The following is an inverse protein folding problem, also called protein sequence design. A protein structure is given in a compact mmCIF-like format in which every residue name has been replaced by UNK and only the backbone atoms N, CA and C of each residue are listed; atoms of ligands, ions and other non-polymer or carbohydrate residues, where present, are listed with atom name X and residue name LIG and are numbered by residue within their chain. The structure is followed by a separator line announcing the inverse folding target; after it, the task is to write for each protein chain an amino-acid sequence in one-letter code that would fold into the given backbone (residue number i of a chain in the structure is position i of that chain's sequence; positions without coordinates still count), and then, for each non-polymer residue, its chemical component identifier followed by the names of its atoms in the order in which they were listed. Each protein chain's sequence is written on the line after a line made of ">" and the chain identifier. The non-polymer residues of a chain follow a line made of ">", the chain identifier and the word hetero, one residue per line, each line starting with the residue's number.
data_IF_358410818525
#
_entry.id   IF_358410818525
#
_cell.length_a   1.000
_cell.length_b   1.000
_cell.length_c   1.000
_cell.angle_alpha   90.00
_cell.angle_beta   90.00
_cell.angle_gamma   90.00
#
_symmetry.space_group_name_H-M   'P 1'
#
loop_
_entity.id
_entity.type
_entity.pdbx_description
1 polymer ?
#
# COMPACT_ATOMS: atom_id res chain seq x y z
N UNK A 1 15.74 9.75 8.43
CA UNK A 1 14.06 8.54 8.49
C UNK A 1 14.31 7.64 7.24
N UNK A 2 13.97 6.61 7.27
CA UNK A 2 12.90 5.87 6.28
C UNK A 2 11.83 6.42 6.47
N UNK A 3 11.00 7.03 5.64
CA UNK A 3 9.70 7.35 5.39
C UNK A 3 8.72 6.95 3.97
N UNK A 4 8.44 5.44 4.15
CA UNK A 4 7.81 4.73 2.56
C UNK A 4 6.99 6.02 2.27
N UNK A 5 6.75 6.49 1.25
CA UNK A 5 6.20 7.46 0.68
C UNK A 5 4.70 6.79 0.62
N UNK A 6 4.01 7.87 1.72
CA UNK A 6 2.52 7.16 1.63
C UNK A 6 1.20 7.89 1.08
N UNK A 7 0.60 6.52 0.54
CA UNK A 7 -0.62 6.68 -0.28
C UNK A 7 -1.71 7.99 0.47
N UNK A 8 -1.86 8.80 -0.26
CA UNK A 8 -3.58 9.69 -0.37
C UNK A 8 -4.19 9.42 -1.89
N UNK A 9 -4.47 8.48 -2.18
CA UNK A 9 -5.92 8.50 -2.71
C UNK A 9 -6.80 9.08 -1.71
N UNK A 10 -6.84 10.44 -1.73
CA UNK A 10 -8.42 10.67 -1.35
C UNK A 10 -9.03 11.04 -2.55
N UNK A 11 -10.18 9.79 -2.41
CA UNK A 11 -11.39 10.10 -3.50
C UNK A 11 -12.02 11.69 -3.37
N UNK A 12 -11.29 12.75 -4.01
CA UNK A 12 -11.81 14.14 -3.37
C UNK A 12 -9.99 14.95 -3.93
N UNK A 13 -10.95 16.18 -4.65
CA UNK A 13 -9.78 16.77 -5.32
C UNK A 13 -8.58 17.10 -4.06
N UNK A 14 -7.28 17.33 -4.69
CA UNK A 14 -5.69 18.11 -4.30
C UNK A 14 -5.84 18.34 -2.93
N UNK A 15 -4.56 18.48 -1.99
CA UNK A 15 -4.16 18.75 -0.73
C UNK A 15 -4.87 19.88 -0.32
N UNK A 16 -5.20 21.00 -1.13
CA UNK A 16 -5.64 22.30 -0.59
C UNK A 16 -7.06 22.11 -0.35
N UNK A 17 -7.70 21.19 -0.10
CA UNK A 17 -8.99 21.14 0.16
C UNK A 17 -9.37 21.01 1.33
N UNK A 18 -8.50 20.42 2.10
CA UNK A 18 -8.64 19.68 3.43
C UNK A 18 -9.37 21.19 4.77
N UNK A 19 -9.87 22.17 4.21
CA UNK A 19 -9.97 22.86 5.19
C UNK A 19 -11.48 23.63 4.57
N UNK A 20 -12.12 23.09 4.07
CA UNK A 20 -13.65 23.65 4.59
C UNK A 20 -14.71 22.57 4.75
N UNK A 21 -15.53 22.58 5.50
CA UNK A 21 -17.27 22.46 5.61
C UNK A 21 -17.85 20.86 5.82
N UNK A 22 -18.04 20.49 7.19
CA UNK A 22 -19.33 19.77 7.43
C UNK A 22 -20.03 19.15 5.91
N UNK A 23 -20.90 18.37 6.10
CA UNK A 23 -21.77 17.97 5.35
C UNK A 23 -21.59 17.35 3.88
N UNK A 24 -21.41 16.02 4.08
CA UNK A 24 -21.90 15.21 2.51
C UNK A 24 -21.25 15.61 1.61
N UNK A 25 -20.24 16.37 1.02
CA UNK A 25 -19.53 16.47 0.09
C UNK A 25 -18.38 15.85 -0.54
N UNK A 26 -18.69 14.75 -0.83
CA UNK A 26 -17.44 14.16 -1.32
C UNK A 26 -18.70 13.05 -2.34
N UNK A 27 -17.90 13.48 -3.98
CA UNK A 27 -18.82 13.19 -4.86
C UNK A 27 -18.28 11.61 -5.11
N UNK A 28 -20.18 11.53 -4.67
CA UNK A 28 -20.16 10.09 -4.59
C UNK A 28 -20.46 9.22 -6.34
N UNK A 29 -18.95 8.43 -5.88
CA UNK A 29 -18.45 7.95 -7.09
C UNK A 29 -19.89 6.39 -7.31
N UNK A 30 -20.12 6.71 -8.92
CA UNK A 30 -21.24 5.79 -9.40
C UNK A 30 -20.33 4.26 -9.58
N UNK A 31 -20.49 2.79 -9.41
CA UNK A 31 -20.12 1.72 -10.19
C UNK A 31 -20.43 1.64 -11.39
N UNK A 32 -19.68 1.88 -12.15
CA UNK A 32 -20.27 1.32 -13.73
C UNK A 32 -20.16 -0.05 -14.18
N UNK A 33 -19.31 -1.10 -13.57
CA UNK A 33 -19.69 -2.07 -13.33
C UNK A 33 -20.49 -3.11 -12.88
N UNK A 34 -21.69 -3.45 -12.25
CA UNK A 34 -22.31 -3.77 -11.46
C UNK A 34 -23.88 -3.98 -11.27
N UNK A 35 -24.61 -3.46 -12.32
CA UNK A 35 -26.00 -3.22 -12.86
C UNK A 35 -25.94 -2.82 -14.32
N UNK A 36 -26.67 -2.62 -14.64
CA UNK A 36 -27.66 -1.96 -15.83
C UNK A 36 -26.59 -2.81 -17.40
N UNK A 37 -27.37 -1.83 -18.53
CA UNK A 37 -26.23 -2.02 -19.87
C UNK A 37 -25.04 -2.95 -19.87
N UNK A 38 -24.37 -2.30 -19.28
CA UNK A 38 -22.92 -2.76 -19.00
C UNK A 38 -22.59 -3.65 -18.29
N UNK A 39 -23.37 -4.77 -17.82
CA UNK A 39 -22.93 -5.44 -17.23
C UNK A 39 -22.50 -6.77 -18.12
N UNK A 40 -21.78 -6.87 -19.08
CA UNK A 40 -20.52 -7.59 -19.15
C UNK A 40 -19.65 -6.76 -19.32
N UNK A 41 -18.37 -7.57 -19.15
CA UNK A 41 -16.87 -6.99 -18.91
C UNK A 41 -16.50 -6.50 -20.38
N UNK A 42 -16.64 -5.19 -20.24
CA UNK A 42 -16.48 -4.51 -21.44
C UNK A 42 -14.98 -3.49 -21.47
N UNK A 43 -14.52 -3.48 -22.37
CA UNK A 43 -13.15 -2.36 -22.63
C UNK A 43 -13.96 -1.54 -23.45
N UNK A 44 -13.65 -0.38 -23.31
CA UNK A 44 -14.09 1.11 -23.68
C UNK A 44 -13.47 1.56 -24.37
N UNK A 45 -13.21 2.25 -25.34
CA UNK A 45 -12.24 2.99 -26.17
C UNK A 45 -12.36 4.83 -25.57
N UNK A 46 -11.57 5.70 -25.08
CA UNK A 46 -11.80 6.75 -24.65
C UNK A 46 -10.98 7.73 -25.07
N UNK A 47 -10.78 8.56 -25.81
CA UNK A 47 -10.06 10.07 -26.57
C UNK A 47 -9.68 10.88 -25.68
N UNK A 48 -8.62 11.44 -25.28
CA UNK A 48 -8.31 12.12 -23.87
C UNK A 48 -6.95 13.19 -24.25
N UNK A 49 -6.60 14.32 -24.65
CA UNK A 49 -5.53 14.76 -24.85
C UNK A 49 -4.84 14.01 -25.70
N UNK A 50 -5.41 14.03 -26.96
CA UNK A 50 -4.37 13.19 -28.53
C UNK A 50 -4.02 11.73 -28.21
N UNK A 51 -4.60 11.73 -26.86
CA UNK A 51 -4.03 10.26 -26.46
C UNK A 51 -5.53 9.28 -26.38
N UNK A 52 -5.20 7.93 -26.75
CA UNK A 52 -6.16 6.70 -26.80
C UNK A 52 -6.06 5.85 -25.91
N UNK A 53 -7.11 5.98 -24.61
CA UNK A 53 -6.76 5.29 -23.62
C UNK A 53 -7.98 3.82 -23.82
N UNK A 54 -7.78 2.91 -23.30
CA UNK A 54 -8.09 1.30 -23.42
C UNK A 54 -7.83 0.79 -22.33
N UNK A 55 -9.69 0.12 -21.73
CA UNK A 55 -9.86 -0.57 -20.27
C UNK A 55 -11.32 -0.90 -19.53
N UNK A 56 -10.90 -1.33 -18.95
CA UNK A 56 -12.64 -1.41 -18.40
C UNK A 56 -13.10 -0.20 -17.47
N UNK A 57 -14.05 -0.05 -17.57
CA UNK A 57 -14.64 0.99 -16.57
C UNK A 57 -14.66 0.36 -15.19
N UNK A 58 -14.13 1.30 -13.87
CA UNK A 58 -14.21 0.68 -12.42
C UNK A 58 -16.03 1.61 -11.44
N UNK A 59 -15.81 2.70 -12.11
CA UNK A 59 -16.60 4.11 -11.70
C UNK A 59 -16.24 5.29 -12.05
N UNK A 60 -17.44 6.38 -12.30
CA UNK A 60 -17.49 7.36 -11.97
C UNK A 60 -18.01 8.12 -11.37
N UNK A 61 -17.39 9.34 -10.49
CA UNK A 61 -17.86 10.75 -9.77
C UNK A 61 -18.01 11.65 -10.94
N UNK A 62 -18.84 12.88 -10.36
CA UNK A 62 -18.99 14.26 -11.37
C UNK A 62 -18.11 14.91 -12.54
N UNK A 63 -16.90 14.21 -11.97
CA UNK A 63 -15.93 15.33 -12.45
C UNK A 63 -15.05 14.04 -13.55
N UNK A 64 -15.24 13.13 -12.89
CA UNK A 64 -13.66 11.66 -13.24
C UNK A 64 -14.51 10.37 -13.24
N UNK A 65 -13.87 9.71 -13.99
CA UNK A 65 -13.66 8.46 -14.55
C UNK A 65 -12.41 7.63 -13.69
N UNK A 66 -12.60 6.40 -13.76
CA UNK A 66 -11.48 5.54 -13.11
C UNK A 66 -11.34 4.50 -14.13
N UNK A 67 -10.98 4.13 -15.50
CA UNK A 67 -10.50 3.20 -15.93
C UNK A 67 -9.14 2.36 -15.56
N UNK A 68 -9.36 0.99 -15.59
CA UNK A 68 -8.56 -0.22 -15.58
C UNK A 68 -7.97 -0.36 -16.31
N UNK A 69 -6.51 -0.32 -16.61
CA UNK A 69 -5.83 -0.65 -17.76
C UNK A 69 -5.31 -2.18 -18.11
N UNK A 70 -4.69 -2.93 -18.54
CA UNK A 70 -4.43 -4.30 -19.02
C UNK A 70 -3.26 -4.82 -17.97
N UNK A 71 -2.30 -3.68 -17.70
CA UNK A 71 -1.27 -3.79 -16.74
C UNK A 71 -1.65 -3.49 -15.10
N UNK A 72 -3.04 -3.36 -15.23
CA UNK A 72 -3.61 -3.22 -14.15
C UNK A 72 -3.30 -1.75 -13.32
N UNK A 73 -2.85 -1.21 -13.86
CA UNK A 73 -3.02 0.85 -13.74
C UNK A 73 -4.40 0.96 -13.54
N UNK A 74 -4.75 2.07 -12.73
CA UNK A 74 -6.06 2.83 -12.84
C UNK A 74 -5.84 3.92 -13.84
N UNK A 75 -6.35 4.90 -14.67
CA UNK A 75 -6.25 5.57 -15.09
C UNK A 75 -7.31 6.44 -14.90
N UNK A 76 -7.54 7.78 -14.29
CA UNK A 76 -8.30 8.86 -13.84
C UNK A 76 -8.72 9.32 -15.29
N UNK A 77 -9.55 9.48 -15.91
CA UNK A 77 -9.74 10.94 -16.82
C UNK A 77 -11.20 11.29 -16.71
N UNK A 78 -11.11 12.35 -17.30
CA UNK A 78 -12.48 13.64 -17.14
C UNK A 78 -14.17 12.55 -17.20
N UNK A 79 -14.86 12.71 -16.17
CA UNK A 79 -16.35 12.31 -16.76
C UNK A 79 -16.55 12.09 -18.42
N UNK A 80 -16.97 10.93 -18.75
CA UNK A 80 -17.67 10.31 -19.94
C UNK A 80 -18.99 10.63 -19.82
N UNK A 81 -19.72 10.76 -20.47
CA UNK A 81 -21.72 11.21 -20.69
C UNK A 81 -21.48 9.43 -21.85
N UNK A 82 -20.88 9.53 -22.59
CA UNK A 82 -21.11 8.29 -23.60
C UNK A 82 -19.72 7.71 -23.74
N UNK A 83 -19.41 6.43 -23.70
CA UNK A 83 -18.33 5.22 -24.00
C UNK A 83 -18.33 4.24 -25.00
N UNK A 84 -17.40 4.56 -25.93
CA UNK A 84 -17.38 3.37 -27.24
C UNK A 84 -16.89 2.02 -27.08
N UNK A 85 -17.30 1.16 -26.87
CA UNK A 85 -17.01 -0.29 -26.69
C UNK A 85 -16.11 -0.85 -27.52
N UNK A 86 -14.90 -1.02 -26.94
CA UNK A 86 -13.76 -1.55 -27.58
C UNK A 86 -14.19 -2.89 -27.99
N UNK A 87 -14.08 -3.64 -27.00
CA UNK A 87 -14.63 -5.25 -27.21
C UNK A 87 -15.11 -5.99 -25.78
N UNK A 88 -15.73 -7.21 -25.71
CA UNK A 88 -16.75 -7.69 -24.56
C UNK A 88 -15.58 -7.99 -23.83
N UNK A 89 -14.02 -8.26 -23.89
CA UNK A 89 -13.10 -8.96 -23.15
C UNK A 89 -12.46 -7.98 -22.87
N UNK A 90 -11.84 -8.75 -21.30
CA UNK A 90 -10.82 -7.89 -20.63
C UNK A 90 -9.82 -8.86 -20.19
N UNK A 91 -8.58 -9.38 -20.59
CA UNK A 91 -7.43 -9.95 -19.96
C UNK A 91 -6.33 -9.54 -19.99
N UNK A 92 -5.48 -9.09 -18.43
CA UNK A 92 -4.54 -8.68 -18.29
C UNK A 92 -3.33 -9.15 -18.79
N UNK A 93 -2.54 -8.04 -19.37
CA UNK A 93 -1.46 -8.68 -20.00
C UNK A 93 -0.38 -10.05 -19.16
N UNK A 94 0.06 -10.65 -20.09
CA UNK A 94 0.72 -12.09 -19.46
C UNK A 94 2.07 -11.22 -18.89
N UNK A 95 2.29 -12.11 -18.13
CA UNK A 95 4.50 -11.56 -17.75
C UNK A 95 5.10 -11.32 -18.51
N UNK A 96 5.02 -12.03 -20.07
CA UNK A 96 5.70 -12.12 -20.89
C UNK A 96 5.62 -10.54 -21.96
N UNK A 97 4.57 -10.05 -22.18
CA UNK A 97 3.71 -8.66 -23.04
C UNK A 97 4.17 -7.50 -21.73
N UNK A 98 3.84 -7.71 -20.98
CA UNK A 98 4.04 -6.90 -19.72
C UNK A 98 5.81 -6.82 -20.00
N UNK A 99 6.35 -7.61 -19.79
CA UNK A 99 8.11 -7.57 -19.62
C UNK A 99 8.46 -6.78 -20.81
N UNK A 100 7.99 -7.16 -22.58
CA UNK A 100 8.20 -6.79 -23.62
C UNK A 100 7.84 -5.43 -23.49
N UNK A 101 6.71 -5.00 -23.04
CA UNK A 101 5.96 -3.47 -23.14
C UNK A 101 7.04 -2.50 -22.55
N UNK A 102 7.36 -3.23 -20.94
CA UNK A 102 7.98 -2.11 -20.27
C UNK A 102 9.76 -2.03 -20.27
N UNK A 103 10.29 -3.33 -21.06
CA UNK A 103 11.56 -3.20 -21.70
C UNK A 103 11.54 -2.20 -23.13
N UNK A 104 11.09 -2.44 -23.95
CA UNK A 104 10.88 -0.80 -24.79
C UNK A 104 10.10 0.41 -23.92
N UNK A 105 9.75 0.80 -23.37
CA UNK A 105 9.26 1.86 -22.18
C UNK A 105 10.45 2.20 -21.67
N UNK A 106 11.46 1.47 -20.97
CA UNK A 106 12.45 1.58 -20.29
C UNK A 106 14.13 1.90 -21.17
N UNK A 107 13.68 1.63 -22.26
CA UNK A 107 15.09 1.27 -23.08
C UNK A 107 16.52 0.26 -22.42
N UNK A 108 17.09 0.57 -23.47
CA UNK A 108 18.28 -0.10 -23.58
C UNK A 108 19.31 -0.12 -22.24
N UNK A 109 19.22 1.46 -21.26
CA UNK A 109 19.55 1.23 -19.87
C UNK A 109 19.28 0.34 -18.65
N UNK A 110 18.25 -0.32 -18.92
CA UNK A 110 16.89 -1.24 -18.21
C UNK A 110 16.79 -2.43 -18.71
N UNK A 111 16.78 -3.63 -17.98
CA UNK A 111 16.37 -4.51 -18.10
C UNK A 111 15.06 -4.86 -17.56
N UNK A 112 14.30 -6.17 -17.74
CA UNK A 112 13.18 -6.64 -17.09
C UNK A 112 13.64 -8.04 -16.73
N UNK A 113 12.66 -8.62 -15.58
CA UNK A 113 12.68 -10.35 -15.13
C UNK A 113 11.59 -10.05 -14.66
N UNK A 114 10.78 -11.64 -15.31
CA UNK A 114 9.65 -11.82 -14.56
C UNK A 114 9.71 -12.86 -13.36
N UNK A 115 8.78 -13.25 -12.54
CA UNK A 115 8.60 -14.20 -11.51
C UNK A 115 7.32 -14.66 -11.80
N UNK A 116 6.60 -15.55 -10.76
CA UNK A 116 4.98 -16.19 -10.98
C UNK A 116 4.08 -15.25 -11.08
N UNK A 117 4.36 -13.83 -10.07
CA UNK A 117 3.43 -12.71 -9.72
C UNK A 117 4.39 -11.36 -10.21
N UNK A 118 5.85 -11.17 -10.33
CA UNK A 118 5.99 -10.12 -10.53
C UNK A 118 6.54 -10.06 -11.89
N UNK A 119 6.66 -8.61 -12.54
CA UNK A 119 7.86 -8.09 -13.20
C UNK A 119 8.45 -7.30 -13.19
N UNK A 120 9.87 -7.35 -12.93
CA UNK A 120 10.62 -6.39 -12.38
C UNK A 120 11.53 -5.56 -13.43
N UNK A 121 11.35 -4.04 -13.66
CA UNK A 121 12.35 -3.39 -14.51
C UNK A 121 13.44 -2.66 -13.31
N UNK A 122 14.67 -3.16 -14.01
CA UNK A 122 15.77 -2.67 -13.22
C UNK A 122 16.98 -2.25 -14.11
N UNK A 123 17.98 -1.29 -13.38
CA UNK A 123 18.97 -0.60 -14.46
C UNK A 123 20.09 -2.23 -14.73
N UNK A 124 20.63 -2.40 -15.56
CA UNK A 124 21.46 -3.09 -16.03
C UNK A 124 22.82 -3.22 -15.30
N UNK A 125 23.06 -2.28 -14.78
CA UNK A 125 24.51 -1.67 -13.66
C UNK A 125 24.22 -2.57 -12.31
N UNK A 126 22.72 -3.30 -12.28
CA UNK A 126 22.14 -4.20 -11.25
C UNK A 126 21.79 -4.93 -11.53
N UNK A 127 22.50 -5.82 -12.24
CA UNK A 127 22.17 -7.14 -12.53
C UNK A 127 22.08 -8.33 -11.02
N UNK A 128 20.68 -8.68 -10.45
CA UNK A 128 20.46 -9.76 -9.77
C UNK A 128 19.54 -10.36 -9.79
N UNK A 129 18.73 -11.08 -9.21
CA UNK A 129 17.55 -11.63 -9.28
C UNK A 129 16.77 -11.06 -8.36
N UNK A 130 16.33 -10.13 -8.76
CA UNK A 130 15.14 -9.22 -8.11
C UNK A 130 13.61 -9.50 -8.42
N UNK A 131 13.15 -10.15 -9.26
CA UNK A 131 12.04 -11.16 -9.16
C UNK A 131 11.86 -11.83 -8.60
N UNK A 132 12.81 -13.28 -8.32
CA UNK A 132 12.76 -13.93 -6.97
C UNK A 132 12.61 -13.04 -5.73
N UNK A 133 13.47 -11.94 -5.48
CA UNK A 133 13.38 -11.21 -3.73
C UNK A 133 12.00 -10.47 -3.87
N UNK A 134 11.34 -10.39 -4.91
CA UNK A 134 10.17 -9.64 -4.47
C UNK A 134 8.66 -11.10 -3.96
N UNK A 135 8.93 -11.70 -5.11
CA UNK A 135 8.39 -13.31 -5.16
C UNK A 135 8.59 -13.88 -4.07
N UNK A 136 9.79 -13.71 -3.57
CA UNK A 136 10.42 -14.65 -1.53
C UNK A 136 9.28 -13.62 -0.75
N UNK A 137 9.08 -12.53 -0.38
CA UNK A 137 8.56 -11.67 0.20
C UNK A 137 6.91 -11.93 -0.01
N UNK A 138 6.61 -12.19 -1.48
CA UNK A 138 5.09 -12.40 -1.17
C UNK A 138 4.54 -13.79 -1.08
N UNK A 139 5.61 -15.20 -1.25
CA UNK A 139 5.12 -16.14 -0.86
C UNK A 139 5.55 -16.18 0.60
N UNK A 140 6.66 -15.31 1.81
CA UNK A 140 5.99 -15.57 2.76
C UNK A 140 5.33 -14.26 3.32
N UNK A 141 4.48 -14.10 2.78
CA UNK A 141 2.99 -13.19 3.07
C UNK A 141 2.16 -13.86 2.65
N UNK A 142 1.64 -14.71 1.79
CA UNK A 142 0.72 -15.91 1.77
C UNK A 142 1.01 -16.50 2.78
N UNK A 143 2.32 -17.31 2.92
CA UNK A 143 2.52 -18.59 4.55
C UNK A 143 2.05 -17.62 5.79
N UNK A 144 2.59 -16.67 5.50
CA UNK A 144 1.60 -15.78 7.20
C UNK A 144 0.21 -15.69 7.15
N UNK A 145 -0.58 -15.60 5.79
CA UNK A 145 -2.02 -15.82 6.20
C UNK A 145 -2.50 -17.08 5.85
N UNK A 146 -2.00 -17.94 5.10
CA UNK A 146 -2.54 -19.64 4.76
C UNK A 146 -2.14 -20.00 6.32
N UNK A 147 -1.34 -19.71 7.38
CA UNK A 147 -1.10 -20.33 8.89
C UNK A 147 -1.78 -19.81 9.37
N UNK A 148 -2.31 -18.39 9.52
CA UNK A 148 -3.91 -18.12 10.32
C UNK A 148 -4.84 -18.32 9.41
N UNK A 149 -5.45 -19.35 8.69
CA UNK A 149 -6.20 -20.35 8.24
C UNK A 149 -7.18 -19.00 7.42
N UNK A 150 -6.45 -18.13 6.80
CA UNK A 150 -7.07 -16.80 6.02
C UNK A 150 -6.26 -17.13 4.58
N UNK A 151 -7.17 -17.91 3.34
CA UNK A 151 -7.03 -17.60 2.18
C UNK A 151 -7.01 -16.31 1.55
N UNK A 152 -6.28 -16.30 0.85
CA UNK A 152 -6.25 -14.98 -0.37
C UNK A 152 -6.64 -15.12 -1.63
N UNK A 153 -7.05 -14.57 -2.35
CA UNK A 153 -7.24 -14.47 -3.80
C UNK A 153 -5.70 -14.31 -4.54
N UNK A 154 -5.23 -14.76 -5.53
CA UNK A 154 -4.07 -14.64 -6.60
C UNK A 154 -4.08 -13.16 -7.09
N UNK A 155 -3.35 -12.63 -7.79
CA UNK A 155 -3.09 -11.50 -8.30
C UNK A 155 -3.48 -11.13 -9.58
N UNK A 156 -4.62 -10.49 -9.88
CA UNK A 156 -5.51 -10.73 -11.51
C UNK A 156 -4.41 -10.06 -12.11
N UNK A 157 -3.23 -9.52 -12.13
CA UNK A 157 -2.33 -8.81 -12.88
C UNK A 157 -1.13 -9.15 -12.46
N UNK A 158 0.01 -9.31 -13.47
CA UNK A 158 1.59 -9.02 -13.07
C UNK A 158 1.78 -7.87 -11.90
N UNK A 159 2.14 -7.93 -11.08
CA UNK A 159 2.43 -7.02 -10.25
C UNK A 159 3.98 -6.47 -10.36
N UNK A 160 4.06 -5.02 -10.33
CA UNK A 160 4.97 -4.60 -11.22
C UNK A 160 5.97 -3.81 -10.48
N UNK A 161 7.55 -3.98 -10.55
CA UNK A 161 8.64 -3.21 -9.91
C UNK A 161 9.28 -2.30 -10.28
N UNK A 162 9.71 -0.42 -9.99
CA UNK A 162 10.39 -0.13 -10.95
C UNK A 162 11.91 0.13 -9.95
N UNK A 163 12.97 -0.35 -10.30
CA UNK A 163 14.16 -0.05 -9.91
C UNK A 163 14.77 1.45 -10.41
N UNK A 164 15.06 1.96 -10.38
CA UNK A 164 15.98 3.60 -10.88
C UNK A 164 17.12 3.42 -10.49
N UNK A 165 18.06 3.69 -11.58
CA UNK A 165 19.08 4.02 -11.39
C UNK A 165 19.69 5.06 -10.60
N UNK A 166 18.99 5.92 -10.20
CA UNK A 166 18.99 7.13 -8.75
C UNK A 166 17.91 7.52 -8.44
N UNK A 167 17.88 8.41 -7.50
CA UNK A 167 17.37 9.24 -6.45
C UNK A 167 16.43 10.36 -7.38
N UNK A 168 17.37 11.05 -8.72
CA UNK A 168 16.67 11.99 -9.31
C UNK A 168 15.71 11.37 -10.33
N UNK A 169 15.78 10.36 -10.94
CA UNK A 169 14.86 9.29 -11.68
C UNK A 169 14.18 8.94 -10.87
N UNK A 170 14.07 8.61 -9.46
CA UNK A 170 12.82 8.31 -8.23
C UNK A 170 12.05 9.32 -8.23
N UNK A 171 12.61 10.93 -8.03
CA UNK A 171 11.83 11.56 -7.92
C UNK A 171 11.16 12.85 -9.23
N UNK A 172 12.00 12.73 -10.17
CA UNK A 172 11.23 12.86 -11.84
C UNK A 172 9.40 11.79 -11.75
N UNK A 173 10.25 11.03 -11.54
CA UNK A 173 8.80 9.66 -11.84
C UNK A 173 7.67 9.72 -11.04
N UNK A 174 7.85 10.12 -9.89
CA UNK A 174 6.62 10.31 -8.96
C UNK A 174 6.23 11.95 -8.79
N UNK A 175 6.71 12.86 -9.60
CA UNK A 175 6.48 14.24 -9.05
C UNK A 175 4.95 14.27 -9.07
N UNK A 176 4.19 13.66 -9.69
CA UNK A 176 2.81 14.05 -10.10
C UNK A 176 1.80 12.80 -8.76
N UNK A 177 2.43 12.89 -7.92
CA UNK A 177 1.63 11.45 -7.33
C UNK A 177 2.03 11.88 -5.60
N UNK A 178 3.44 11.98 -5.07
CA UNK A 178 3.75 12.52 -4.02
C UNK A 178 5.15 13.98 -3.77
N UNK A 179 4.17 14.48 -2.66
CA UNK A 179 4.96 15.31 -2.12
C UNK A 179 6.43 14.99 -1.61
N UNK A 180 7.35 15.07 -2.35
CA UNK A 180 8.93 14.28 -1.86
C UNK A 180 9.82 15.06 -0.52
N UNK A 181 9.53 14.04 0.25
CA UNK A 181 10.03 14.48 1.89
C UNK A 181 11.71 13.50 1.06
N UNK A 182 12.99 14.17 1.73
CA UNK A 182 14.02 13.37 1.78
C UNK A 182 14.23 12.36 2.36
N UNK A 183 13.54 11.38 3.03
CA UNK A 183 13.55 9.97 3.45
C UNK A 183 12.86 9.51 3.02
N UNK A 184 11.95 9.47 1.59
CA UNK A 184 11.65 8.39 0.77
C UNK A 184 12.59 7.79 -0.25
N UNK A 185 12.51 6.42 0.40
CA UNK A 185 13.64 5.26 -0.77
C UNK A 185 12.20 4.26 -1.65
N UNK A 186 11.53 4.29 -1.37
CA UNK A 186 10.55 3.67 -2.59
C UNK A 186 8.98 4.08 -2.33
N UNK A 187 8.09 3.36 -3.05
CA UNK A 187 6.54 3.85 -2.71
C UNK A 187 5.55 2.68 -3.84
N UNK A 188 4.85 2.07 -2.89
CA UNK A 188 3.55 1.86 -4.25
C UNK A 188 2.28 2.56 -4.75
N UNK A 189 2.41 2.57 -4.94
CA UNK A 189 1.32 3.78 -6.43
C UNK A 189 -0.02 2.68 -6.24
N UNK A 190 -1.07 2.67 -5.40
CA UNK A 190 -2.76 2.33 -5.78
C UNK A 190 -3.18 2.77 -6.96
N UNK A 191 -2.92 3.46 -7.70
CA UNK A 191 -2.96 4.29 -8.46
C UNK A 191 -2.76 3.25 -9.94
N UNK A 192 -1.00 3.11 -9.86
CA UNK A 192 0.18 2.56 -10.98
C UNK A 192 -0.23 1.35 -11.13
N UNK A 193 -0.61 0.73 -9.62
CA UNK A 193 -0.30 -0.92 -9.28
C UNK A 193 0.90 -1.07 -9.31
N UNK A 194 2.33 -0.25 -9.05
CA UNK A 194 3.44 -0.27 -9.17
C UNK A 194 4.01 -0.04 -7.71
N UNK A 195 5.26 -0.77 -7.37
CA UNK A 195 5.88 -0.07 -6.56
C UNK A 195 7.70 0.23 -7.40
N UNK A 196 7.64 2.02 -6.98
CA UNK A 196 8.70 2.08 -7.62
C UNK A 196 9.93 2.51 -6.35
N UNK A 197 11.17 1.99 -6.51
CA UNK A 197 12.41 2.51 -6.02
C UNK A 197 13.57 2.67 -6.80
N UNK A 198 14.82 2.92 -6.17
CA UNK A 198 16.22 2.90 -6.65
C UNK A 198 16.92 2.62 -5.64
N UNK A 199 17.68 2.48 -6.68
CA UNK A 199 19.36 2.37 -6.49
C UNK A 199 20.26 2.93 -6.96
N UNK A 200 21.71 2.98 -6.40
CA UNK A 200 23.10 3.64 -6.60
C UNK A 200 23.72 2.75 -6.96
N UNK A 201 24.86 3.42 -8.18
CA UNK A 201 25.86 2.82 -8.43
C UNK A 201 27.17 3.73 -8.48
N UNK A 202 26.71 4.66 -7.68
CA UNK A 202 28.36 5.55 -7.05
C UNK A 202 28.78 4.66 -5.88
N UNK A 203 30.06 4.34 -6.22
CA UNK A 203 30.69 3.08 -5.12
C UNK A 203 30.71 3.70 -3.60
N UNK A 204 30.79 5.59 -3.21
CA UNK A 204 30.49 6.27 -2.06
C UNK A 204 29.47 5.52 -1.25
N UNK A 205 27.86 5.79 -1.97
CA UNK A 205 26.41 5.74 -1.53
C UNK A 205 26.47 4.48 -1.44
N UNK A 206 26.21 3.45 -2.92
CA UNK A 206 25.95 2.58 -3.27
C UNK A 206 25.55 1.87 -2.01
N UNK A 207 26.38 1.14 -1.49
CA UNK A 207 26.24 0.51 -0.24
C UNK A 207 25.07 0.54 0.75
N UNK A 208 24.96 1.97 1.06
CA UNK A 208 23.89 2.00 2.08
C UNK A 208 22.67 2.20 0.92
N UNK A 209 22.66 2.86 0.18
CA UNK A 209 21.88 3.35 -0.67
C UNK A 209 20.62 1.84 -0.83
N UNK A 210 21.25 0.83 -1.52
CA UNK A 210 21.04 -0.85 -1.94
C UNK A 210 20.75 -1.30 -0.83
N UNK A 211 21.46 -1.10 0.49
CA UNK A 211 20.63 -1.69 1.64
C UNK A 211 19.09 -1.35 2.06
N UNK A 212 18.89 0.03 1.74
CA UNK A 212 17.87 0.65 2.09
C UNK A 212 16.45 0.07 1.07
N UNK A 213 17.02 0.23 -0.21
CA UNK A 213 16.41 -0.36 -0.90
C UNK A 213 15.63 -1.86 -0.87
N UNK A 214 16.91 -2.45 -0.07
CA UNK A 214 16.57 -3.67 -0.26
C UNK A 214 15.22 -4.17 1.24
N UNK A 215 15.28 -3.11 1.95
CA UNK A 215 14.54 -2.95 3.49
C UNK A 215 12.64 -2.68 3.33
N UNK A 216 12.99 -1.35 1.63
CA UNK A 216 11.98 -0.84 1.13
C UNK A 216 11.29 -1.99 0.28
N UNK A 217 11.82 -2.72 -0.41
CA UNK A 217 11.42 -3.72 -1.02
C UNK A 217 10.31 -4.14 -0.19
N UNK A 218 10.76 -5.30 1.04
CA UNK A 218 9.92 -5.72 1.87
C UNK A 218 8.45 -4.34 2.21
N UNK A 219 8.58 -3.63 2.66
CA UNK A 219 7.54 -2.90 3.32
C UNK A 219 6.78 -2.73 1.68
N UNK A 220 7.12 -2.27 0.82
CA UNK A 220 6.23 -2.04 -0.58
C UNK A 220 6.09 -2.98 -0.97
N UNK A 221 6.49 -4.16 -0.75
CA UNK A 221 6.05 -5.93 -1.92
C UNK A 221 4.45 -6.41 -0.61
N UNK A 222 4.40 -5.83 0.62
CA UNK A 222 3.28 -5.78 1.23
C UNK A 222 2.70 -5.14 0.99
N UNK A 223 2.90 -4.05 0.71
CA UNK A 223 1.56 -2.90 0.48
C UNK A 223 0.67 -3.68 -1.10
N UNK A 224 1.55 -3.90 -2.22
CA UNK A 224 1.19 -4.34 -3.03
C UNK A 224 0.66 -5.47 -3.27
N UNK A 225 1.15 -6.92 -2.40
CA UNK A 225 0.14 -8.04 -2.01
C UNK A 225 -0.65 -7.36 -1.51
N UNK A 226 -0.98 -6.87 -0.38
CA UNK A 226 -2.48 -6.83 0.33
C UNK A 226 -3.44 -5.86 -0.85
N UNK A 227 -2.91 -4.82 -1.62
CA UNK A 227 -3.88 -4.59 -2.51
C UNK A 227 -4.24 -5.31 -3.50
N UNK A 228 -3.96 -6.35 -3.99
CA UNK A 228 -4.17 -7.13 -4.72
C UNK A 228 -4.82 -8.45 -5.04
N UNK A 229 -4.50 -8.88 -3.04
CA UNK A 229 -5.17 -10.06 -3.33
C UNK A 229 -5.92 -10.37 -2.15
N UNK A 230 -6.89 -9.16 -1.99
CA UNK A 230 -8.50 -9.23 -1.18
C UNK A 230 -8.15 -8.98 0.08
N UNK A 231 -6.84 -8.37 0.42
CA UNK A 231 -6.25 -8.01 2.58
C UNK A 231 -6.98 -6.44 2.07
N UNK A 232 -6.62 -5.95 1.37
CA UNK A 232 -7.30 -4.00 1.37
C UNK A 232 -7.42 -4.00 -0.27
N UNK A 233 -8.62 -2.64 -0.21
CA UNK A 233 -9.36 -2.45 -1.40
C UNK A 233 -8.89 -1.55 -1.90
N UNK A 234 -7.81 -1.82 -3.53
CA UNK A 234 -7.02 -0.83 -3.66
C UNK A 234 -8.26 1.02 -4.25
N UNK A 235 -9.44 0.24 -4.18
CA UNK A 235 -10.52 1.18 -4.91
C UNK A 235 -11.02 1.92 -3.54
N UNK A 236 -10.64 1.96 -1.92
CA UNK A 236 -11.26 2.62 -0.54
C UNK A 236 -9.89 3.25 -0.57
N UNK A 237 -10.40 4.40 0.33
CA UNK A 237 -9.70 4.78 1.42
C UNK A 237 -9.56 3.81 2.65
N UNK A 238 -8.22 3.49 2.96
CA UNK A 238 -7.62 2.96 3.83
C UNK A 238 -7.07 3.90 5.23
N UNK A 239 -7.56 3.21 5.89
CA UNK A 239 -6.57 4.04 7.42
C UNK A 239 -5.28 3.73 7.03
N UNK A 240 -4.55 5.17 7.72
CA UNK A 240 -2.85 4.69 7.61
C UNK A 240 -2.41 3.83 8.26
N UNK A 241 -2.88 3.79 9.64
CA UNK A 241 -2.27 2.97 10.62
C UNK A 241 -2.28 2.07 10.38
N UNK A 242 -3.39 1.00 9.79
CA UNK A 242 -3.84 -0.46 9.58
C UNK A 242 -2.68 -0.50 8.41
N UNK A 243 -2.77 -0.06 7.40
CA UNK A 243 -1.84 -0.64 5.92
C UNK A 243 -0.50 -0.68 6.22
N UNK A 244 -0.23 0.34 7.16
CA UNK A 244 1.43 0.83 7.25
C UNK A 244 2.04 0.32 8.46
N UNK A 245 1.05 -0.40 9.92
CA UNK A 245 1.31 -1.16 10.79
C UNK A 245 1.18 -2.36 10.08
N UNK A 246 0.33 -3.14 9.40
CA UNK A 246 0.82 -4.19 8.74
C UNK A 246 1.69 -4.52 7.93
N UNK A 247 1.72 -3.98 6.90
CA UNK A 247 3.47 -3.75 6.41
C UNK A 247 4.49 -3.82 7.60
N UNK A 248 4.85 -3.08 8.28
CA UNK A 248 5.81 -2.99 9.14
C UNK A 248 5.88 -4.22 9.95
N UNK A 249 5.12 -5.00 10.11
CA UNK A 249 4.86 -6.41 10.78
C UNK A 249 6.24 -7.20 9.94
N UNK A 250 5.68 -7.16 8.73
CA UNK A 250 6.61 -7.94 7.96
C UNK A 250 8.13 -7.65 7.36
N UNK A 251 8.66 -6.39 8.20
CA UNK A 251 10.16 -5.88 8.33
C UNK A 251 10.79 -6.79 8.89
N UNK A 252 10.03 -7.59 10.00
CA UNK A 252 11.00 -7.93 11.18
C UNK A 252 11.24 -9.67 10.13
N UNK A 253 11.96 -10.27 10.12
CA UNK A 253 12.21 -11.37 9.65
C UNK A 253 11.71 -12.55 10.45
N UNK A 254 11.89 -12.74 11.37
CA UNK A 254 10.56 -13.44 12.20
C UNK A 254 9.27 -13.58 12.04
N UNK A 255 8.67 -12.74 11.67
CA UNK A 255 7.39 -12.28 11.66
C UNK A 255 7.35 -13.36 10.19
N UNK A 256 8.36 -13.05 8.78
CA UNK A 256 8.17 -13.01 7.73
C UNK A 256 8.57 -14.70 7.67
N UNK A 257 9.47 -15.03 8.55
CA UNK A 257 10.27 -16.90 8.38
C UNK A 257 9.45 -17.56 9.34
N UNK A 258 8.32 -17.22 10.35
CA UNK A 258 7.32 -17.87 10.30
C UNK A 258 7.24 -19.18 11.16
N UNK A 259 8.02 -19.93 11.70
CA UNK A 259 8.20 -21.09 12.73
C UNK A 259 7.48 -20.07 13.97
N UNK A 260 6.39 -21.39 13.98
CA UNK A 260 5.38 -21.00 15.33
C UNK A 260 6.42 -21.02 16.89
N UNK A 261 7.48 -21.38 16.60
CA UNK A 261 8.33 -21.49 18.38
C UNK A 261 9.14 -20.21 18.02
N UNK A 262 9.36 -19.77 17.08
CA UNK A 262 10.59 -18.27 16.85
C UNK A 262 10.14 -17.16 18.41
N UNK A 263 11.03 -16.99 19.45
CA UNK A 263 10.96 -16.08 20.14
C UNK A 263 10.70 -14.62 19.59
N UNK A 264 9.92 -13.97 20.32
CA UNK A 264 9.11 -12.72 19.77
C UNK A 264 10.54 -11.56 19.60
N UNK A 265 11.20 -11.65 20.50
CA UNK A 265 12.87 -10.67 19.79
C UNK A 265 12.91 -10.71 17.86
N UNK A 266 12.84 -11.99 17.76
CA UNK A 266 13.01 -12.42 16.47
C UNK A 266 12.02 -11.50 15.42
N UNK A 267 10.55 -11.24 16.20
CA UNK A 267 9.09 -10.86 15.53
C UNK A 267 9.49 -9.17 15.37
N UNK A 268 10.14 -8.68 16.39
CA UNK A 268 10.21 -7.13 17.10
C UNK A 268 10.91 -6.31 16.06
N UNK A 269 9.84 -5.35 15.34
CA UNK A 269 10.60 -4.05 14.80
C UNK A 269 11.65 -3.16 15.88
N UNK A 270 13.11 -3.32 16.10
CA UNK A 270 13.66 -2.35 17.15
C UNK A 270 13.85 -1.11 16.73
N UNK A 271 13.70 -0.89 15.57
CA UNK A 271 13.80 0.87 15.04
C UNK A 271 12.38 1.31 15.93
N UNK A 272 11.15 0.83 15.61
CA UNK A 272 9.86 1.64 15.61
C UNK A 272 9.67 0.98 17.15
N UNK A 273 10.13 0.05 17.77
CA UNK A 273 10.36 -0.39 19.52
C UNK A 273 11.28 0.68 19.76
N UNK A 274 12.11 0.85 19.74
CA UNK A 274 12.94 2.20 20.20
C UNK A 274 12.31 3.26 20.66
N UNK A 275 11.95 4.01 19.34
CA UNK A 275 11.48 5.06 18.89
C UNK A 275 9.80 5.34 19.85
N UNK A 276 8.86 4.03 20.01
CA UNK A 276 7.88 4.17 20.57
C UNK A 276 7.84 4.05 22.27
N UNK A 277 9.17 3.43 22.75
CA UNK A 277 9.21 3.11 24.06
C UNK A 277 10.16 4.31 24.69
N UNK A 278 10.62 5.51 23.97
CA UNK A 278 10.83 6.87 24.37
C UNK A 278 9.67 7.45 24.30
N UNK A 279 8.68 7.47 23.54
CA UNK A 279 7.61 8.39 23.59
C UNK A 279 6.50 7.76 24.70
N UNK A 280 6.49 7.15 24.74
CA UNK A 280 5.79 6.39 25.99
C UNK A 280 6.35 6.91 27.57
N UNK A 281 7.32 6.83 27.48
CA UNK A 281 8.50 7.51 28.60
C UNK A 281 8.04 8.45 29.00
N UNK A 282 8.27 9.20 28.16
CA UNK A 282 7.76 10.87 27.47
C UNK A 282 6.64 11.20 27.41
N UNK A 283 5.82 10.63 27.90
CA UNK A 283 4.36 10.86 27.89
C UNK A 283 3.81 11.45 26.14
N UNK A 284 4.55 12.05 25.34
CA UNK A 284 4.56 12.10 24.38
C UNK A 284 3.68 11.21 23.39
N UNK A 285 3.47 9.91 23.63
CA UNK A 285 2.08 9.18 22.41
C UNK A 285 1.04 9.32 23.10
N UNK A 286 0.71 9.99 24.61
CA UNK A 286 -0.66 10.11 25.46
C UNK A 286 -1.51 10.42 24.48
N UNK A 287 -3.03 9.38 24.58
CA UNK A 287 -4.40 10.07 24.04
C UNK A 287 -3.72 10.17 22.27
N UNK A 288 -2.72 9.47 21.92
CA UNK A 288 -2.45 9.67 20.60
C UNK A 288 -3.37 8.33 19.65
N UNK A 289 -3.23 7.89 20.23
CA UNK A 289 -4.03 6.52 19.69
C UNK A 289 -5.63 6.78 18.89
N UNK A 290 -6.28 7.31 20.04
CA UNK A 290 -7.70 7.83 19.24
C UNK A 290 -7.18 8.97 18.10
N UNK A 291 -6.83 9.55 18.31
CA UNK A 291 -6.23 10.47 17.49
C UNK A 291 -6.14 9.98 15.93
N UNK A 292 -4.78 9.07 15.73
CA UNK A 292 -5.05 8.25 14.35
C UNK A 292 -5.94 7.22 14.27
N UNK A 293 -6.43 7.01 15.37
CA UNK A 293 -7.49 6.31 14.83
C UNK A 293 -8.65 6.67 13.50
N UNK A 294 -8.67 8.09 14.41
CA UNK A 294 -9.81 8.89 13.65
C UNK A 294 -9.19 9.17 12.49
N UNK A 295 -8.26 9.60 12.05
CA UNK A 295 -7.48 10.55 11.06
C UNK A 295 -6.17 10.31 11.05
N UNK A 296 -5.75 10.47 9.66
CA UNK A 296 -4.40 10.27 9.23
C UNK A 296 -3.64 11.85 9.38
N UNK A 297 -3.65 12.43 10.22
CA UNK A 297 -3.17 13.78 10.06
C UNK A 297 -1.62 13.84 10.61
N UNK A 298 -1.79 13.01 11.75
CA UNK A 298 -0.42 12.54 12.80
C UNK A 298 0.47 12.06 11.62
N UNK A 299 -0.03 11.22 10.76
CA UNK A 299 1.18 10.74 9.78
C UNK A 299 2.11 12.06 8.84
N UNK A 300 1.30 13.28 8.93
CA UNK A 300 2.02 14.13 8.03
C UNK A 300 2.94 15.59 8.99
N UNK A 301 2.16 15.70 9.99
CA UNK A 301 2.76 16.50 11.29
C UNK A 301 3.27 15.66 12.24
N UNK A 302 3.44 14.70 12.51
CA UNK A 302 4.34 13.90 13.33
C UNK A 302 4.44 12.24 12.95
N UNK A 303 5.51 12.21 11.48
CA UNK A 303 5.33 10.89 11.54
C UNK A 303 5.85 9.58 12.10
N UNK A 304 6.82 10.11 12.88
CA UNK A 304 7.96 9.29 13.60
C UNK A 304 7.05 8.43 14.89
N UNK A 305 6.38 9.38 15.24
CA UNK A 305 5.18 9.10 16.30
C UNK A 305 4.14 8.03 15.42
N UNK A 306 3.68 8.28 14.80
CA UNK A 306 2.46 8.17 13.35
C UNK A 306 2.87 6.48 13.27
N UNK A 307 4.12 6.51 12.95
CA UNK A 307 4.69 4.62 12.62
C UNK A 307 4.61 3.82 13.50
N UNK A 308 5.69 4.30 14.56
CA UNK A 308 5.59 3.82 15.84
C UNK A 308 4.75 3.39 16.40
N UNK A 309 3.65 4.17 16.85
CA UNK A 309 2.18 3.58 17.13
C UNK A 309 1.69 2.47 16.05
N UNK A 310 1.62 3.16 14.35
CA UNK A 310 0.97 1.87 13.88
C UNK A 310 1.36 0.49 14.00
N UNK A 311 2.67 0.37 14.20
CA UNK A 311 3.28 -0.83 13.95
C UNK A 311 3.10 -1.26 15.45
N UNK A 312 3.17 -0.15 16.53
CA UNK A 312 3.23 -0.94 17.88
C UNK A 312 1.66 -1.60 18.10
N UNK A 313 0.79 -1.02 17.93
CA UNK A 313 -0.56 -0.94 17.85
C UNK A 313 -1.18 -2.41 17.06
N UNK A 314 -0.30 -2.53 16.19
CA UNK A 314 -0.53 -4.00 14.98
C UNK A 314 -0.02 -5.13 15.55
N UNK A 315 1.37 -4.46 15.77
CA UNK A 315 2.53 -5.96 16.64
C UNK A 315 1.24 -6.40 17.99
N UNK A 316 1.16 -5.49 18.87
CA UNK A 316 0.28 -5.99 19.69
C UNK A 316 -0.96 -6.82 19.28
N UNK A 317 -1.63 -6.33 18.35
CA UNK A 317 -3.16 -7.16 18.38
C UNK A 317 -2.38 -8.56 17.46
N UNK A 318 -1.46 -8.25 16.45
CA UNK A 318 -1.06 -9.35 16.15
C UNK A 318 -0.43 -10.72 16.86
N UNK A 319 0.30 -10.32 17.95
CA UNK A 319 0.59 -11.19 18.98
C UNK A 319 -0.37 -11.32 20.14
N UNK A 320 -1.23 -11.00 20.59
CA UNK A 320 -2.69 -10.54 21.69
C UNK A 320 -3.96 -11.26 21.01
N UNK A 321 -4.12 -11.01 20.11
CA UNK A 321 -5.27 -10.98 19.44
C UNK A 321 -5.43 -11.22 17.84
N UNK A 322 -4.57 -12.44 17.65
CA UNK A 322 -4.28 -12.58 15.96
C UNK A 322 -5.54 -12.63 15.45
N UNK A 323 -6.54 -13.29 15.70
CA UNK A 323 -7.70 -14.02 15.04
C UNK A 323 -8.50 -12.48 14.61
N UNK A 324 -8.45 -11.49 15.55
CA UNK A 324 -9.35 -9.84 15.29
C UNK A 324 -8.70 -9.27 14.56
N UNK A 325 -7.56 -9.65 14.79
CA UNK A 325 -6.80 -8.73 14.18
C UNK A 325 -7.17 -8.58 12.65
N UNK A 326 -6.38 -9.73 12.34
CA UNK A 326 -6.70 -10.50 10.92
C UNK A 326 -8.09 -10.49 10.21
N UNK A 327 -9.08 -10.59 10.74
CA UNK A 327 -10.37 -10.39 10.54
C UNK A 327 -10.56 -9.08 10.50
N UNK A 328 -9.84 -7.82 11.10
CA UNK A 328 -10.39 -6.56 11.27
C UNK A 328 -9.43 -5.89 9.69
N UNK A 329 -8.09 -6.37 9.29
CA UNK A 329 -7.36 -5.95 8.65
C UNK A 329 -8.14 -6.34 7.18
N UNK A 330 -9.02 -7.88 7.49
CA UNK A 330 -9.25 -7.86 5.84
C UNK A 330 -10.95 -7.67 5.88
N UNK A 331 -11.54 -6.83 6.98
CA UNK A 331 -12.61 -6.37 6.65
C UNK A 331 -12.79 -4.99 5.64
N UNK A 332 -11.52 -4.45 5.78
CA UNK A 332 -11.22 -3.26 4.44
C UNK A 332 -11.21 -4.01 3.11
N UNK A 333 -10.70 -4.86 3.24
CA UNK A 333 -10.74 -5.78 1.43
C UNK A 333 -12.13 -5.70 0.64
N UNK A 334 -13.28 -6.27 1.83
CA UNK A 334 -14.60 -6.78 1.64
C UNK A 334 -15.40 -5.03 1.80
N UNK A 335 -15.14 -3.85 1.84
CA UNK A 335 -15.27 -2.74 2.12
C UNK A 335 -16.22 -2.49 0.34
N UNK A 336 -16.93 -1.70 -0.01
CA UNK A 336 -17.81 -0.84 -1.03
C UNK A 336 -16.71 -0.01 -2.01
N UNK A 337 -16.40 -0.67 -2.82
CA UNK A 337 -15.58 0.56 -3.50
C UNK A 337 -15.87 1.71 -3.87
N UNK A 338 -14.61 2.75 -3.88
CA UNK A 338 -14.96 4.23 -3.42
C UNK A 338 -15.46 4.88 -2.14
N UNK A 339 -15.80 3.85 -1.57
CA UNK A 339 -15.69 4.51 0.13
C UNK A 339 -15.07 5.13 0.57
N UNK A 340 -15.11 6.13 1.31
CA UNK A 340 -14.44 7.42 2.32
C UNK A 340 -14.64 6.64 3.77
N UNK A 341 -14.37 7.09 4.47
CA UNK A 341 -14.74 7.03 5.89
C UNK A 341 -14.75 7.60 6.70
N UNK A 342 -15.38 8.25 7.33
CA UNK A 342 -15.68 9.37 8.41
C UNK A 342 -14.55 9.30 9.17
N UNK A 343 -14.20 9.57 10.13
CA UNK A 343 -13.52 9.81 11.67
C UNK A 343 -14.84 8.58 12.74
N UNK A 344 -16.00 8.90 13.18
CA UNK A 344 -16.86 8.33 13.29
C UNK A 344 -16.72 6.46 12.57
N UNK A 345 -17.31 6.63 11.75
CA UNK A 345 -17.27 5.33 10.94
C UNK A 345 -15.73 4.51 11.27
N UNK A 346 -14.76 5.28 11.08
CA UNK A 346 -13.32 4.60 11.57
C UNK A 346 -13.08 3.80 13.20
N UNK A 347 -13.77 4.57 13.65
CA UNK A 347 -13.66 4.55 15.37
C UNK A 347 -15.02 3.25 15.93
N UNK A 348 -16.14 3.43 15.06
CA UNK A 348 -17.07 2.57 14.97
C UNK A 348 -16.63 1.29 15.04
N UNK A 349 -16.02 1.14 13.35
CA UNK A 349 -15.51 -0.15 12.67
C UNK A 349 -14.53 -0.61 13.81
N UNK A 350 -13.69 -0.19 14.60
CA UNK A 350 -12.64 -0.16 15.33
C UNK A 350 -13.47 -1.26 16.76
N UNK A 351 -14.11 -0.18 17.11
CA UNK A 351 -14.95 -0.81 18.51
C UNK A 351 -15.94 -1.61 18.37
N UNK A 352 -16.30 -1.92 17.08
CA UNK A 352 -17.14 -3.23 16.53
C UNK A 352 -16.21 -4.60 16.63
N UNK A 353 -15.10 -4.49 16.42
CA UNK A 353 -14.15 -5.10 16.49
C UNK A 353 -13.38 -6.23 17.75
N UNK A 354 -13.07 -4.56 18.76
CA UNK A 354 -11.99 -4.97 19.66
C UNK A 354 -12.55 -4.85 20.88
N UNK A 355 -13.79 -4.56 20.98
CA UNK A 355 -14.68 -4.07 22.09
C UNK A 355 -14.19 -2.94 23.26
N UNK A 356 -13.17 -2.44 23.36
CA UNK A 356 -11.92 -1.59 23.58
C UNK A 356 -12.58 0.03 24.25
N UNK A 357 -12.56 0.64 25.33
CA UNK A 357 -12.20 1.78 25.35
C UNK A 357 -10.60 2.11 25.47
N UNK A 358 -10.57 3.28 24.66
CA UNK A 358 -9.16 3.92 24.58
C UNK A 358 -8.11 4.23 25.35
N UNK A 359 -8.60 4.29 26.94
CA UNK A 359 -7.31 4.32 28.04
C UNK A 359 -7.11 2.57 28.39
N UNK A 360 -7.78 2.20 28.10
CA UNK A 360 -7.76 0.76 28.55
C UNK A 360 -6.68 0.25 27.48
N UNK A 361 -6.81 0.27 26.29
CA UNK A 361 -6.17 0.02 25.39
C UNK A 361 -4.79 0.69 25.18
N UNK A 362 -4.85 1.95 25.23
CA UNK A 362 -3.36 2.63 25.48
C UNK A 362 -2.73 1.96 26.81
N UNK A 363 -3.44 2.12 27.86
CA UNK A 363 -2.63 1.19 29.12
C UNK A 363 -1.95 0.08 28.89
N UNK A 364 -2.96 -1.26 28.01
CA UNK A 364 -2.54 -2.11 27.99
C UNK A 364 -1.44 -2.15 26.57
N UNK A 365 -1.40 -1.79 26.09
CA UNK A 365 -0.44 -1.52 24.76
C UNK A 365 0.44 -0.79 25.65
N UNK A 366 1.07 0.42 25.96
CA UNK A 366 2.01 0.98 26.67
C UNK A 366 2.73 -0.02 27.61
N UNK A 367 2.18 -1.12 28.70
CA UNK A 367 2.58 -2.17 29.53
C UNK A 367 3.36 -3.42 28.32
N UNK A 368 2.71 -3.28 27.22
CA UNK A 368 2.82 -4.35 26.70
C UNK A 368 4.30 -3.80 25.72
N UNK A 369 4.58 -2.76 25.01
CA UNK A 369 5.60 -2.31 24.13
C UNK A 369 6.74 -1.68 25.67
N UNK A 370 6.63 -1.81 26.90
CA UNK A 370 7.55 -1.54 27.97
C UNK A 370 7.74 -2.82 28.53
N UNK A 371 7.39 -3.80 28.11
CA UNK A 371 7.71 -5.24 28.35
C UNK A 371 8.72 -5.86 27.55
N UNK A 372 8.59 -5.21 25.92
CA UNK A 372 9.06 -5.94 25.04
C UNK A 372 11.18 -6.22 25.44
N UNK A 373 11.73 -6.73 24.60
CA UNK A 373 13.25 -7.04 24.95
C UNK A 373 13.69 -5.07 24.12
N UNK A 374 14.88 -4.79 24.76
CA UNK A 374 15.03 -3.92 23.79
C UNK A 374 16.37 -4.03 22.66
N UNK A 375 17.00 -5.22 22.51
CA UNK A 375 17.73 -6.12 21.79
C UNK A 375 18.15 -7.27 21.51
#
# INVERSE_FOLDING_TARGET
>A
MLCVGVCSLVWTHTAAAQQAAAADKHPKWIKIVGEGPFGKVVTVRIEHEDKVYYGRPLGQDRDKMALLRWDGRITLLPRQEKMEVFSRGFAPYTAKELADRLQKQYGSRYLTQSSKHFTVVYPRTQQKNWAQQYENVYNQFKNYLARNRIDIAEPRFPLVVVILGSRNEFNRSLADEIVFKKDVFGFYSRITNRVTTFVSSDPRIAKRINRLADVTVVHETIHQAAFNNGVHNRLCAVPRWMSEGFAMLFESKGFRNGKPDQPISERVNYRRLRTLKKMFQSGRAKDSIETMLRNDRIFETDPDLAYSLAWGLSFYFAEKETDKYLRFVLKDGNTNEFANYTPDQRITFFMDTFAEDFDTLERRLRKFILSLPSS
#
